data_IF_699249086567
#
_entry.id   IF_699249086567
#
_cell.length_a   1.000
_cell.length_b   1.000
_cell.length_c   1.000
_cell.angle_alpha   90.00
_cell.angle_beta   90.00
_cell.angle_gamma   90.00
#
_symmetry.space_group_name_H-M   'P 1'
#
loop_
_entity.id
_entity.type
_entity.pdbx_description
1 polymer ?
#
# COMPACT_ATOMS: atom_id res chain seq x y z
N UNK A 1 2.78 12.23 -27.62
CA UNK A 1 1.87 12.54 -26.38
C UNK A 1 0.26 11.64 -26.30
N UNK A 2 0.49 11.16 -27.26
CA UNK A 2 -1.47 9.63 -27.46
C UNK A 2 -0.67 8.44 -26.16
N UNK A 3 0.29 7.92 -26.40
CA UNK A 3 0.69 6.78 -25.31
C UNK A 3 0.34 6.55 -23.47
N UNK A 4 0.31 7.92 -23.64
CA UNK A 4 -0.27 8.41 -21.66
C UNK A 4 -1.52 8.32 -21.23
N UNK A 5 -2.88 8.60 -22.40
CA UNK A 5 -3.85 8.56 -22.34
C UNK A 5 -4.20 7.50 -22.19
N UNK A 6 -3.66 6.38 -22.15
CA UNK A 6 -4.13 4.88 -21.71
C UNK A 6 -3.13 4.58 -20.38
N UNK A 7 -2.63 5.45 -20.04
CA UNK A 7 -2.23 4.56 -18.47
C UNK A 7 -2.82 4.22 -17.50
N UNK A 8 -4.25 4.22 -17.28
CA UNK A 8 -5.57 3.96 -16.54
C UNK A 8 -5.48 2.61 -16.64
N UNK A 9 -5.25 2.01 -18.24
CA UNK A 9 -5.83 -0.25 -18.13
C UNK A 9 -4.89 -0.63 -18.05
N UNK A 10 -3.61 0.19 -17.79
CA UNK A 10 -2.46 -1.41 -17.21
C UNK A 10 -2.60 -0.84 -15.84
N UNK A 11 -3.02 0.33 -15.51
CA UNK A 11 -3.16 0.42 -13.80
C UNK A 11 -4.26 -0.57 -13.43
N UNK A 12 -5.22 -0.65 -13.71
CA UNK A 12 -6.59 -0.65 -13.41
C UNK A 12 -5.87 -2.62 -13.43
N UNK A 13 -5.20 -3.16 -14.66
CA UNK A 13 -4.73 -4.45 -14.79
C UNK A 13 -4.04 -5.21 -13.76
N UNK A 14 -3.06 -4.13 -13.45
CA UNK A 14 -1.81 -4.36 -12.31
C UNK A 14 -2.35 -4.85 -11.10
N UNK A 15 -2.93 -3.71 -10.44
CA UNK A 15 -3.25 -3.09 -9.50
C UNK A 15 -5.15 -3.88 -9.14
N UNK A 16 -5.66 -3.90 -10.07
CA UNK A 16 -6.92 -4.38 -10.08
C UNK A 16 -6.77 -6.09 -9.96
N UNK A 17 -6.15 -6.98 -11.19
CA UNK A 17 -6.00 -8.33 -11.15
C UNK A 17 -4.65 -8.66 -10.47
N UNK A 18 -4.03 -8.13 -10.07
CA UNK A 18 -2.57 -8.32 -8.90
C UNK A 18 -3.24 -8.23 -7.60
N UNK A 19 -4.45 -6.86 -7.36
CA UNK A 19 -5.22 -7.40 -6.26
C UNK A 19 -5.38 -8.12 -5.64
N UNK A 20 -6.27 -8.70 -6.99
CA UNK A 20 -7.09 -10.05 -6.77
C UNK A 20 -6.52 -11.24 -6.22
N UNK A 21 -5.13 -11.56 -7.10
CA UNK A 21 -4.03 -12.24 -6.39
C UNK A 21 -3.79 -12.19 -5.15
N UNK A 22 -3.34 -10.94 -5.06
CA UNK A 22 -3.22 -10.34 -3.22
C UNK A 22 -3.80 -10.89 -2.16
N UNK A 23 -4.77 -10.35 -2.40
CA UNK A 23 -6.24 -10.64 -1.42
C UNK A 23 -6.37 -12.68 -1.54
N UNK A 24 -6.24 -13.14 -2.61
CA UNK A 24 -6.34 -14.33 -3.08
C UNK A 24 -4.80 -15.56 -1.67
N UNK A 25 -4.04 -14.67 -2.17
CA UNK A 25 -2.54 -14.87 -1.27
C UNK A 25 -2.55 -14.63 0.21
N UNK A 26 -3.60 -13.81 0.38
CA UNK A 26 -3.83 -13.53 2.05
C UNK A 26 -4.80 -14.11 2.72
N UNK A 27 -5.99 -14.61 1.91
CA UNK A 27 -6.70 -15.77 2.36
C UNK A 27 -6.52 -16.85 2.50
N UNK A 28 -5.54 -17.43 1.50
CA UNK A 28 -5.28 -18.62 1.56
C UNK A 28 -3.85 -18.57 2.77
N UNK A 29 -3.12 -17.70 3.24
CA UNK A 29 -1.96 -17.67 4.05
C UNK A 29 -3.21 -17.78 5.49
N UNK A 30 -3.86 -16.85 5.46
CA UNK A 30 -5.51 -17.09 6.98
C UNK A 30 -5.36 -18.75 6.88
N UNK A 31 -6.07 -19.22 6.13
CA UNK A 31 -6.86 -20.22 6.26
C UNK A 31 -5.56 -21.33 6.55
N UNK A 32 -4.56 -21.65 5.93
CA UNK A 32 -3.58 -22.39 6.24
C UNK A 32 -2.97 -22.55 7.67
N UNK A 33 -3.48 -21.69 8.43
CA UNK A 33 -2.81 -21.74 9.73
C UNK A 33 -1.28 -21.06 9.94
N UNK A 34 -0.86 -20.65 9.15
CA UNK A 34 0.58 -20.05 8.72
C UNK A 34 0.50 -18.82 9.36
N UNK A 35 -0.08 -17.91 9.49
CA UNK A 35 -0.55 -15.93 9.46
C UNK A 35 -1.94 -16.22 10.86
N UNK A 36 -1.45 -16.23 12.19
CA UNK A 36 -2.58 -15.70 13.15
C UNK A 36 -2.61 -14.72 13.95
N UNK A 37 -3.94 -13.80 13.10
CA UNK A 37 -4.20 -13.36 13.23
C UNK A 37 -4.22 -12.62 15.43
N UNK A 38 -4.63 -13.36 16.00
CA UNK A 38 -4.51 -13.80 17.71
C UNK A 38 -3.20 -13.16 18.10
N UNK A 39 -2.03 -13.49 17.57
CA UNK A 39 -0.70 -13.09 17.55
C UNK A 39 -0.58 -11.61 17.40
N UNK A 40 -0.24 -10.40 18.46
CA UNK A 40 0.39 -9.25 17.99
C UNK A 40 1.08 -9.36 17.03
N UNK A 41 1.95 -10.00 17.40
CA UNK A 41 3.29 -9.60 16.23
C UNK A 41 3.01 -10.02 14.80
N UNK A 42 2.01 -11.27 14.27
CA UNK A 42 1.67 -11.40 13.35
C UNK A 42 0.65 -10.41 12.82
N UNK A 43 -0.30 -9.88 13.70
CA UNK A 43 -1.57 -8.86 13.30
C UNK A 43 -0.87 -7.96 13.03
N UNK A 44 0.90 -7.53 13.49
CA UNK A 44 1.42 -6.09 12.90
C UNK A 44 2.17 -5.97 11.40
N UNK A 45 2.61 -7.65 11.22
CA UNK A 45 2.70 -7.97 9.92
C UNK A 45 1.79 -8.08 8.72
N UNK A 46 0.52 -8.31 9.29
CA UNK A 46 -0.30 -8.74 8.12
C UNK A 46 -0.76 -6.73 7.76
N UNK A 47 -0.67 -5.83 9.35
CA UNK A 47 -1.16 -4.72 8.58
C UNK A 47 0.09 -3.62 7.79
N UNK A 48 1.28 -4.22 8.09
CA UNK A 48 2.37 -3.79 7.12
C UNK A 48 2.54 -4.56 5.93
N UNK A 49 1.57 -5.18 5.69
CA UNK A 49 2.06 -6.29 4.69
C UNK A 49 0.65 -5.56 3.83
N UNK A 50 -0.66 -4.69 4.13
CA UNK A 50 -1.69 -5.08 3.20
C UNK A 50 -1.08 -3.56 3.51
N UNK A 51 -0.80 -2.69 4.21
CA UNK A 51 -0.26 -0.97 4.30
C UNK A 51 0.62 -0.98 3.18
N UNK A 52 1.98 -1.69 2.92
CA UNK A 52 2.61 -2.09 1.88
C UNK A 52 2.40 -1.67 0.41
N UNK A 53 1.17 -2.86 0.30
CA UNK A 53 0.62 -2.56 -1.14
C UNK A 53 0.14 -1.29 -1.51
N UNK A 54 -0.87 -1.20 -0.54
CA UNK A 54 -1.81 0.48 -0.54
C UNK A 54 -0.90 1.92 -1.07
N UNK A 55 0.41 1.31 -0.08
CA UNK A 55 1.18 2.66 -0.24
C UNK A 55 2.05 2.86 -1.45
N UNK A 56 2.13 1.35 -1.97
CA UNK A 56 3.40 1.74 -3.03
C UNK A 56 1.90 1.60 -4.27
N UNK A 57 1.11 1.15 -4.57
CA UNK A 57 -0.39 1.76 -5.77
C UNK A 57 -0.24 2.72 -5.69
N UNK A 58 -0.37 3.46 -4.41
CA UNK A 58 -0.68 4.78 -3.97
C UNK A 58 0.20 5.83 -4.79
N UNK A 59 1.62 5.89 -4.46
CA UNK A 59 2.83 5.86 -4.86
C UNK A 59 2.99 5.77 -6.34
N UNK A 60 2.69 4.58 -7.08
CA UNK A 60 2.86 4.46 -8.26
C UNK A 60 1.71 5.11 -9.20
N UNK A 61 0.43 5.28 -8.73
CA UNK A 61 -0.93 6.36 -9.32
C UNK A 61 0.14 7.79 -9.47
N UNK A 62 0.47 8.38 -7.97
CA UNK A 62 0.91 9.19 -8.10
C UNK A 62 1.87 9.70 -8.90
N UNK A 63 3.13 8.87 -9.60
CA UNK A 63 4.10 9.11 -10.29
C UNK A 63 3.40 8.97 -11.84
N UNK A 64 2.17 8.01 -11.79
CA UNK A 64 1.46 8.04 -13.04
C UNK A 64 0.69 9.22 -13.53
N UNK A 65 0.14 10.26 -12.31
CA UNK A 65 -0.92 11.42 -12.37
C UNK A 65 0.60 12.43 -12.73
N UNK A 66 1.70 12.80 -11.82
CA UNK A 66 2.55 13.23 -12.48
C UNK A 66 3.03 13.32 -14.34
N UNK A 67 3.23 12.09 -14.95
CA UNK A 67 3.72 11.66 -16.59
C UNK A 67 1.76 12.05 -16.83
N UNK A 68 0.96 12.15 -16.63
CA UNK A 68 -0.24 12.99 -17.05
C UNK A 68 -0.45 14.44 -16.93
N UNK A 69 0.69 14.89 -16.37
CA UNK A 69 0.69 16.59 -15.86
C UNK A 69 -0.21 17.15 -14.87
N UNK A 70 -1.12 15.91 -14.14
CA UNK A 70 -1.65 16.45 -12.62
C UNK A 70 -0.61 16.64 -11.15
N UNK A 71 0.52 17.19 -11.99
CA UNK A 71 1.45 17.50 -11.15
C UNK A 71 1.12 17.85 -9.17
N UNK A 72 0.27 18.95 -9.08
CA UNK A 72 0.03 19.62 -7.91
C UNK A 72 -0.67 18.31 -7.33
N UNK A 73 -2.11 17.88 -7.90
CA UNK A 73 -2.53 17.03 -7.30
C UNK A 73 -1.41 15.61 -7.48
N UNK A 74 -0.54 15.10 -7.96
CA UNK A 74 -0.08 14.11 -7.59
C UNK A 74 1.08 14.34 -6.16
N UNK A 75 1.30 15.11 -6.27
CA UNK A 75 2.84 15.69 -5.44
C UNK A 75 2.18 15.85 -3.77
N UNK A 76 0.73 16.43 -3.72
CA UNK A 76 -0.30 16.80 -2.38
C UNK A 76 -0.09 15.55 -1.93
N UNK A 77 -0.47 14.05 -2.85
CA UNK A 77 -0.93 12.44 -2.19
C UNK A 77 0.41 11.92 -1.61
N UNK A 78 1.56 11.96 -2.65
CA UNK A 78 2.97 11.54 -2.44
C UNK A 78 2.76 12.19 -1.14
N UNK A 79 2.90 13.53 -0.23
CA UNK A 79 3.57 13.59 0.21
C UNK A 79 2.47 13.33 1.40
N UNK A 80 1.36 13.56 1.31
CA UNK A 80 0.46 13.02 2.35
C UNK A 80 0.43 11.45 2.81
N UNK A 81 0.76 10.88 1.49
CA UNK A 81 1.44 8.86 1.73
C UNK A 81 2.62 8.92 2.68
N UNK A 82 3.43 9.76 2.47
CA UNK A 82 4.68 9.42 2.94
C UNK A 82 5.05 9.82 4.57
N UNK A 83 4.09 11.21 4.62
CA UNK A 83 3.83 11.75 5.78
C UNK A 83 3.14 11.22 6.73
N UNK A 84 1.97 10.68 6.20
CA UNK A 84 1.54 9.11 6.94
C UNK A 84 2.28 7.86 7.17
N UNK A 85 2.66 7.53 6.43
CA UNK A 85 3.73 6.29 6.42
C UNK A 85 4.87 6.84 7.62
N UNK A 86 5.59 7.81 7.76
CA UNK A 86 6.74 8.33 8.66
C UNK A 86 5.38 8.20 9.98
N UNK A 87 5.04 9.19 10.15
CA UNK A 87 4.18 9.30 11.29
C UNK A 87 3.56 8.03 11.63
N UNK A 88 3.24 6.93 11.00
CA UNK A 88 2.56 5.44 11.87
C UNK A 88 3.94 4.88 12.13
N UNK A 89 4.97 4.66 11.22
CA UNK A 89 6.54 4.41 11.98
C UNK A 89 6.73 5.00 13.32
N UNK A 90 6.70 6.13 12.96
CA UNK A 90 7.16 6.29 14.99
C UNK A 90 6.21 6.42 16.43
N UNK A 91 4.49 6.45 15.31
CA UNK A 91 3.66 5.58 16.90
C UNK A 91 3.87 4.14 16.59
N UNK A 92 4.19 3.45 15.60
CA UNK A 92 4.48 1.89 15.95
C UNK A 92 5.55 1.91 16.72
N UNK A 93 6.83 2.92 16.16
CA UNK A 93 7.76 2.47 17.35
C UNK A 93 7.94 2.77 18.93
N UNK A 94 6.92 3.92 19.09
CA UNK A 94 6.57 4.59 20.41
C UNK A 94 5.30 3.57 21.43
N UNK A 95 5.14 2.74 20.74
CA UNK A 95 4.09 1.72 21.06
C UNK A 95 4.85 0.64 21.74
N UNK A 96 5.93 -0.10 20.16
CA UNK A 96 6.86 -0.97 21.21
C UNK A 96 7.77 -0.43 22.25
N UNK A 97 8.32 0.59 22.11
CA UNK A 97 9.03 1.20 23.25
C UNK A 97 8.15 1.26 24.52
N UNK A 98 7.13 1.54 24.63
CA UNK A 98 6.73 1.84 26.03
C UNK A 98 5.67 0.82 26.42
N UNK A 99 5.66 -0.38 25.52
CA UNK A 99 5.03 -1.60 26.32
C UNK A 99 5.98 -2.25 26.62
N UNK A 100 7.00 -2.32 26.91
CA UNK A 100 8.05 -2.83 27.38
C UNK A 100 8.95 -3.08 28.70
#
# INVERSE_FOLDING_TARGET
MSYFSHSWLPFIYLYGLGGLLFISGIVITLKSGSFNLKNHVHRQWFWVLVFGFIWYMTMHGGLTLLALGYNQLAVLIMFLVTGLSITGTILLRRKILYNK
#
